data_IF_629237005602
#
_entry.id   IF_629237005602
#
_cell.length_a   1.000
_cell.length_b   1.000
_cell.length_c   1.000
_cell.angle_alpha   90.00
_cell.angle_beta   90.00
_cell.angle_gamma   90.00
#
_symmetry.space_group_name_H-M   'P 1'
#
loop_
_entity.id
_entity.type
_entity.pdbx_description
1 polymer ?
#
# COMPACT_ATOMS: atom_id res chain seq x y z
N UNK A 1 -13.81 -34.59 -0.87
CA UNK A 1 -12.93 -33.61 -0.41
C UNK A 1 -11.60 -33.67 -1.06
N UNK A 2 -11.47 -32.70 -2.00
CA UNK A 2 -10.40 -31.78 -3.16
C UNK A 2 -9.35 -30.92 -1.64
N UNK A 3 -8.46 -31.23 -1.52
CA UNK A 3 -7.12 -30.27 -0.72
C UNK A 3 -6.98 -29.31 -1.89
N UNK A 4 -7.24 -28.19 -1.71
CA UNK A 4 -6.56 -27.13 -2.13
C UNK A 4 -5.53 -26.99 -1.45
N UNK A 5 -4.20 -27.04 -2.23
CA UNK A 5 -2.64 -26.97 -2.09
C UNK A 5 -2.49 -25.00 -1.86
N UNK A 6 -2.11 -24.50 -1.06
CA UNK A 6 -1.41 -23.32 -1.58
C UNK A 6 -0.34 -23.05 -1.23
N UNK A 7 0.12 -22.88 -2.18
CA UNK A 7 1.93 -22.66 -2.53
C UNK A 7 2.56 -21.03 -2.78
N UNK A 8 2.83 -21.27 -1.28
CA UNK A 8 3.64 -19.83 -0.50
C UNK A 8 4.69 -20.41 -1.44
N UNK A 9 5.21 -19.08 -2.40
CA UNK A 9 6.44 -19.31 -2.97
C UNK A 9 7.15 -18.13 -2.60
N UNK A 10 8.21 -18.94 -1.27
CA UNK A 10 9.36 -18.02 -0.50
C UNK A 10 10.32 -17.42 -2.04
N UNK A 11 10.36 -16.26 -2.59
CA UNK A 11 11.20 -15.73 -3.43
C UNK A 11 12.30 -14.86 -2.68
N UNK A 12 13.26 -14.94 -2.40
CA UNK A 12 14.77 -14.22 -2.34
C UNK A 12 14.90 -13.10 -2.99
N UNK A 13 14.46 -12.25 -3.22
CA UNK A 13 15.28 -10.90 -3.50
C UNK A 13 14.92 -10.57 -5.02
N UNK A 14 14.27 -10.48 -6.02
CA UNK A 14 13.98 -9.74 -6.69
C UNK A 14 12.70 -9.08 -6.99
N UNK A 15 11.62 -8.40 -6.27
CA UNK A 15 10.61 -7.71 -6.78
C UNK A 15 10.53 -7.39 -8.18
N UNK A 16 9.78 -8.79 -8.68
CA UNK A 16 8.82 -9.17 -9.65
C UNK A 16 7.42 -8.45 -9.75
N UNK A 17 7.35 -7.63 -9.67
CA UNK A 17 5.54 -7.24 -9.90
C UNK A 17 4.95 -8.37 -10.83
N UNK A 18 3.75 -9.11 -10.77
CA UNK A 18 3.24 -9.38 -11.47
C UNK A 18 2.53 -8.18 -12.64
N UNK A 19 3.42 -8.61 -14.27
CA UNK A 19 3.18 -8.40 -15.05
C UNK A 19 2.29 -9.29 -15.99
N UNK A 20 1.08 -8.39 -15.70
CA UNK A 20 0.18 -9.55 -16.33
C UNK A 20 0.02 -9.56 -18.05
N UNK A 21 0.47 -10.53 -18.11
CA UNK A 21 0.38 -10.38 -19.95
C UNK A 21 -1.24 -10.91 -20.17
N UNK A 22 -1.77 -9.95 -21.10
CA UNK A 22 -2.93 -10.25 -21.55
C UNK A 22 -2.79 -10.92 -22.72
N UNK A 23 -3.61 -12.64 -22.56
CA UNK A 23 -3.50 -13.28 -23.59
C UNK A 23 -3.94 -13.25 -24.09
N UNK A 24 -3.83 -12.98 -26.04
CA UNK A 24 -4.11 -13.92 -27.37
C UNK A 24 -5.72 -13.06 -27.38
N UNK A 25 -6.19 -12.31 -26.97
CA UNK A 25 -7.34 -11.61 -27.25
C UNK A 25 -7.34 -10.29 -27.21
N UNK A 26 -8.38 -9.63 -28.06
CA UNK A 26 -8.28 -8.18 -28.47
C UNK A 26 -8.78 -7.71 -26.97
N UNK A 27 -7.74 -6.48 -26.29
CA UNK A 27 -7.65 -5.75 -25.27
C UNK A 27 -7.16 -4.43 -25.12
N UNK A 28 -7.35 -3.76 -24.82
CA UNK A 28 -6.83 -2.47 -24.09
C UNK A 28 -6.02 -2.33 -22.95
N UNK A 29 -5.03 -1.79 -22.35
CA UNK A 29 -4.14 -2.08 -21.24
C UNK A 29 -4.16 -0.48 -21.00
N UNK A 30 -4.18 0.65 -20.45
CA UNK A 30 -3.93 1.74 -20.08
C UNK A 30 -3.08 1.83 -18.80
N UNK A 31 -2.16 1.52 -19.02
CA UNK A 31 -1.05 2.13 -18.07
C UNK A 31 -0.07 3.13 -17.85
N UNK A 32 0.09 3.34 -16.45
CA UNK A 32 0.69 4.69 -15.95
C UNK A 32 2.27 4.34 -16.60
N UNK A 33 3.25 5.71 -17.15
CA UNK A 33 3.75 5.81 -17.32
C UNK A 33 5.06 6.56 -16.85
N UNK A 34 4.43 7.59 -17.02
CA UNK A 34 5.29 8.83 -16.78
C UNK A 34 4.60 9.91 -15.41
N UNK A 35 5.58 9.96 -14.39
CA UNK A 35 4.74 10.92 -13.59
C UNK A 35 5.85 12.13 -12.73
N UNK A 36 6.09 13.44 -13.18
CA UNK A 36 6.18 14.63 -13.33
C UNK A 36 7.11 14.95 -13.55
N UNK A 37 6.95 14.31 -14.74
CA UNK A 37 8.29 13.93 -15.78
C UNK A 37 9.41 15.38 -16.17
N UNK A 38 10.26 15.34 -16.47
CA UNK A 38 11.02 16.89 -17.13
C UNK A 38 10.38 17.15 -18.78
N UNK A 39 10.66 18.15 -18.77
CA UNK A 39 10.42 18.63 -20.18
C UNK A 39 9.29 18.26 -20.98
N UNK A 40 8.27 17.68 -20.13
CA UNK A 40 6.81 17.47 -20.85
C UNK A 40 6.74 18.94 -20.11
N UNK A 41 6.04 20.03 -20.51
CA UNK A 41 5.09 21.26 -19.56
C UNK A 41 6.41 22.39 -19.74
N UNK A 42 7.47 23.15 -20.97
CA UNK A 42 8.04 23.96 -20.98
C UNK A 42 9.31 24.12 -19.94
N UNK A 43 9.96 22.96 -18.90
CA UNK A 43 11.07 22.98 -18.76
C UNK A 43 11.29 22.93 -17.22
N UNK A 44 11.88 21.97 -16.41
CA UNK A 44 12.18 21.29 -15.37
C UNK A 44 11.33 20.47 -15.34
N UNK A 45 11.03 19.75 -13.52
CA UNK A 45 9.37 18.32 -13.61
C UNK A 45 8.52 18.99 -13.66
N UNK A 46 7.36 18.40 -13.95
CA UNK A 46 6.33 18.74 -13.84
C UNK A 46 5.15 18.67 -12.89
N UNK A 47 5.73 19.17 -11.80
CA UNK A 47 5.87 19.47 -10.17
C UNK A 47 4.95 20.56 -9.66
N UNK A 48 3.89 21.05 -9.85
CA UNK A 48 3.23 22.24 -9.35
C UNK A 48 3.09 22.51 -7.98
N UNK A 49 3.22 23.53 -7.61
CA UNK A 49 2.77 24.08 -6.25
C UNK A 49 1.86 25.26 -5.95
N UNK A 50 0.56 25.38 -5.70
CA UNK A 50 -0.53 26.11 -5.80
C UNK A 50 -0.56 26.75 -4.41
N UNK A 51 0.27 27.01 -3.61
CA UNK A 51 0.13 27.50 -2.48
C UNK A 51 -0.15 26.94 -1.15
N UNK A 52 -0.47 27.55 -0.19
CA UNK A 52 -0.81 26.88 1.36
C UNK A 52 -2.05 27.29 1.97
N UNK A 53 -2.85 27.16 2.40
CA UNK A 53 -4.02 27.33 3.31
C UNK A 53 -4.12 26.58 4.56
N UNK A 54 -4.42 27.04 5.80
CA UNK A 54 -5.23 26.59 6.50
C UNK A 54 -3.75 24.91 7.09
N UNK A 55 -2.18 25.59 7.08
CA UNK A 55 -1.45 24.63 7.41
C UNK A 55 -1.20 23.54 6.43
N UNK A 56 -1.48 23.69 4.99
CA UNK A 56 -1.50 22.61 4.49
C UNK A 56 -1.47 23.19 2.87
N UNK A 57 0.00 22.26 2.35
CA UNK A 57 0.14 22.73 1.21
C UNK A 57 -0.60 22.03 0.13
N UNK A 58 -0.88 22.57 -1.23
CA UNK A 58 -1.36 21.96 -2.36
C UNK A 58 -0.65 21.65 -3.41
N UNK A 59 -0.53 20.33 -4.12
CA UNK A 59 0.39 20.34 -5.62
C UNK A 59 -0.32 19.30 -6.56
N UNK A 60 0.14 19.73 -7.67
CA UNK A 60 -0.46 18.53 -8.77
C UNK A 60 0.96 18.11 -9.26
N UNK A 61 0.93 17.28 -10.11
CA UNK A 61 2.08 16.21 -10.97
C UNK A 61 1.38 16.06 -12.66
N UNK A 62 2.40 16.11 -13.21
CA UNK A 62 2.13 15.95 -14.23
C UNK A 62 1.59 14.31 -14.48
N UNK A 63 1.56 13.60 -15.66
CA UNK A 63 1.05 11.95 -15.54
C UNK A 63 0.48 11.75 -16.97
N UNK A 64 1.36 10.85 -17.20
CA UNK A 64 1.11 10.05 -19.11
C UNK A 64 0.95 8.60 -18.68
N UNK A 65 -0.69 8.40 -19.42
CA UNK A 65 -0.80 6.84 -19.84
C UNK A 65 -0.32 6.46 -21.45
N UNK A 66 -0.26 5.19 -21.47
CA UNK A 66 0.14 4.53 -22.05
C UNK A 66 -1.30 3.40 -22.76
N UNK A 67 -1.54 3.51 -24.07
CA UNK A 67 -2.47 2.09 -24.49
C UNK A 67 -1.76 1.26 -24.84
N UNK A 68 -1.03 0.22 -24.15
CA UNK A 68 -0.20 -1.26 -24.31
C UNK A 68 -0.96 -2.42 -24.52
N UNK A 69 -2.08 -2.16 -24.99
CA UNK A 69 -2.82 -3.32 -25.83
C UNK A 69 -3.06 -3.38 -27.21
N UNK A 70 -3.94 -4.31 -27.73
CA UNK A 70 -3.90 -4.18 -29.18
C UNK A 70 -5.09 -3.71 -29.67
N UNK A 71 -5.91 -3.33 -29.09
CA UNK A 71 -7.38 -2.49 -29.27
C UNK A 71 -7.73 -0.98 -29.03
N UNK A 72 -8.07 -0.07 -29.43
CA UNK A 72 -8.15 1.33 -28.82
C UNK A 72 -8.67 1.41 -27.78
N UNK A 73 -8.61 2.09 -26.77
CA UNK A 73 -9.21 2.29 -25.45
C UNK A 73 -9.85 3.36 -24.85
N UNK A 74 -10.95 3.76 -24.70
CA UNK A 74 -11.82 4.37 -24.59
C UNK A 74 -11.35 5.70 -23.36
N UNK A 75 -12.07 6.86 -24.05
CA UNK A 75 -12.03 8.04 -23.50
C UNK A 75 -12.56 8.90 -23.53
N UNK A 76 -13.85 8.84 -23.58
CA UNK A 76 -15.06 9.49 -23.64
C UNK A 76 -15.48 10.50 -22.70
N UNK A 77 -14.85 11.62 -23.07
CA UNK A 77 -15.44 12.83 -21.85
C UNK A 77 -16.62 13.29 -21.68
N UNK A 78 -16.74 13.56 -19.97
CA UNK A 78 -18.19 13.59 -20.04
C UNK A 78 -19.17 12.00 -19.81
N UNK A 79 -18.77 11.24 -19.70
CA UNK A 79 -19.64 10.00 -19.14
C UNK A 79 -18.40 8.83 -18.23
N UNK A 80 -18.48 7.98 -18.11
CA UNK A 80 -17.99 7.29 -17.19
C UNK A 80 -16.99 6.22 -18.17
N UNK A 81 -16.78 6.19 -19.20
CA UNK A 81 -15.67 5.72 -20.49
C UNK A 81 -14.75 6.24 -20.51
N UNK A 82 -13.85 7.13 -19.36
CA UNK A 82 -13.10 7.85 -19.31
C UNK A 82 -12.29 7.14 -17.66
N UNK A 83 -10.48 7.53 -18.07
CA UNK A 83 -10.20 7.45 -16.71
C UNK A 83 -9.98 8.14 -15.53
N UNK A 84 -10.03 7.67 -14.41
CA UNK A 84 -9.78 8.64 -13.43
C UNK A 84 -8.43 8.45 -13.04
N UNK A 85 -7.76 9.46 -12.55
CA UNK A 85 -6.57 9.38 -12.36
C UNK A 85 -5.92 10.25 -10.57
N UNK A 86 -5.61 9.05 -9.73
CA UNK A 86 -5.15 9.72 -8.29
C UNK A 86 -3.16 10.07 -8.42
N UNK A 87 -3.32 11.21 -7.68
CA UNK A 87 -2.10 11.13 -7.58
C UNK A 87 -1.57 10.99 -5.69
N UNK A 88 -0.82 10.55 -5.63
CA UNK A 88 -0.05 10.34 -4.10
C UNK A 88 1.53 10.84 -3.75
N UNK A 89 1.76 11.19 -2.34
CA UNK A 89 2.78 11.15 -2.47
C UNK A 89 3.46 10.22 -0.94
N UNK A 90 4.87 10.08 -1.28
CA UNK A 90 5.17 8.89 0.06
C UNK A 90 6.28 9.64 0.74
N UNK A 91 6.58 9.23 1.65
CA UNK A 91 8.11 9.64 2.32
C UNK A 91 8.63 8.07 3.00
N UNK A 92 9.41 7.91 3.01
CA UNK A 92 10.44 7.16 3.57
C UNK A 92 11.66 8.04 4.64
N UNK A 93 11.11 7.71 5.91
CA UNK A 93 11.52 8.22 6.50
C UNK A 93 11.94 7.68 8.04
N UNK A 94 13.63 7.51 8.60
CA UNK A 94 13.68 6.43 10.37
C UNK A 94 12.98 5.03 10.10
N UNK A 95 12.87 4.03 8.92
CA UNK A 95 11.78 2.76 9.27
C UNK A 95 10.81 2.90 8.32
N UNK A 96 9.80 4.03 8.48
CA UNK A 96 8.70 4.17 8.02
C UNK A 96 8.20 4.68 6.69
N UNK A 97 7.78 4.20 5.99
CA UNK A 97 7.11 4.61 4.50
C UNK A 97 5.50 4.40 4.56
N UNK A 98 4.78 5.94 4.77
CA UNK A 98 4.17 6.79 5.03
C UNK A 98 3.47 7.49 3.64
N UNK A 99 2.28 7.07 3.60
CA UNK A 99 1.44 8.11 2.52
C UNK A 99 1.12 9.43 3.18
N UNK A 100 1.68 10.41 2.66
CA UNK A 100 1.99 11.84 3.28
C UNK A 100 0.99 13.13 2.12
N UNK A 101 0.82 12.79 0.45
CA UNK A 101 -0.02 13.34 0.20
C UNK A 101 -1.24 12.25 -0.37
N UNK A 102 -2.26 12.79 -0.10
CA UNK A 102 -3.63 12.21 -1.04
C UNK A 102 -4.04 13.03 -1.94
N UNK A 103 -4.82 13.38 -2.96
CA UNK A 103 -5.90 13.72 -4.04
C UNK A 103 -6.85 13.33 -4.62
N UNK A 104 -7.84 14.00 -4.39
CA UNK A 104 -9.22 13.60 -5.43
C UNK A 104 -8.85 13.17 -6.58
N UNK A 105 -9.40 12.66 -7.28
CA UNK A 105 -9.03 12.44 -9.00
C UNK A 105 -9.22 12.97 -10.20
N UNK A 106 -8.74 13.05 -10.63
CA UNK A 106 -9.39 13.95 -11.92
C UNK A 106 -9.77 13.25 -12.57
N UNK A 107 -11.01 13.29 -13.10
CA UNK A 107 -12.01 12.95 -13.92
C UNK A 107 -11.17 13.71 -15.47
N UNK A 108 -10.82 12.34 -16.16
CA UNK A 108 -9.95 13.10 -17.81
C UNK A 108 -10.84 13.04 -18.52
N UNK A 109 -10.80 13.35 -19.55
CA UNK A 109 -11.42 14.42 -20.74
C UNK A 109 -11.31 14.27 -22.08
N UNK A 110 -9.97 13.79 -22.72
CA UNK A 110 -9.44 13.53 -23.71
C UNK A 110 -8.12 13.55 -24.07
N UNK A 111 -7.72 12.00 -24.64
CA UNK A 111 -6.97 11.58 -25.27
C UNK A 111 -6.46 12.25 -26.21
N UNK A 112 -4.64 12.38 -26.21
CA UNK A 112 -4.42 13.40 -27.26
C UNK A 112 -3.57 12.42 -28.16
N UNK A 113 -3.27 11.42 -27.60
CA UNK A 113 -2.99 10.19 -28.77
C UNK A 113 -2.29 10.52 -29.55
N UNK A 114 -0.95 10.25 -28.68
CA UNK A 114 0.33 11.11 -29.11
C UNK A 114 1.52 9.85 -29.09
N UNK A 115 2.72 10.12 -30.34
CA UNK A 115 3.81 9.19 -30.11
C UNK A 115 4.25 9.21 -28.47
N UNK A 116 4.76 8.14 -27.82
CA UNK A 116 5.28 8.24 -26.53
C UNK A 116 5.87 6.55 -25.95
N UNK A 117 4.74 5.92 -26.41
CA UNK A 117 4.83 4.46 -25.99
C UNK A 117 5.20 3.50 -26.66
N UNK A 118 4.75 3.26 -28.29
CA UNK A 118 5.44 2.70 -29.42
C UNK A 118 5.18 3.16 -30.53
N UNK A 119 4.57 2.49 -31.59
CA UNK A 119 3.80 3.02 -32.59
C UNK A 119 2.84 3.35 -32.55
N UNK A 120 2.41 4.50 -32.27
CA UNK A 120 1.35 5.26 -31.87
C UNK A 120 0.53 5.37 -33.17
N UNK A 121 -0.46 4.92 -33.27
CA UNK A 121 -1.97 4.56 -34.02
C UNK A 121 -2.93 5.60 -33.36
N UNK A 122 -2.82 6.94 -34.09
CA UNK A 122 -3.34 8.07 -33.21
C UNK A 122 -5.05 8.12 -33.77
N UNK A 123 -5.45 8.38 -32.73
CA UNK A 123 -6.73 8.49 -33.00
C UNK A 123 -7.63 9.61 -32.72
N UNK A 124 -8.53 10.24 -32.31
CA UNK A 124 -9.07 11.57 -31.70
C UNK A 124 -9.81 11.59 -30.38
N UNK A 125 -9.54 12.89 -29.88
CA UNK A 125 -9.74 12.72 -28.65
C UNK A 125 -10.30 11.86 -27.42
N UNK A 126 -11.77 11.39 -27.99
CA UNK A 126 -12.38 10.34 -27.72
C UNK A 126 -11.85 9.19 -27.32
N UNK A 127 -10.51 8.35 -27.82
CA UNK A 127 -10.30 7.02 -27.43
C UNK A 127 -8.71 7.33 -27.39
N UNK A 128 -8.19 6.33 -26.85
CA UNK A 128 -6.65 6.60 -26.71
C UNK A 128 -6.30 5.51 -28.10
N UNK A 129 -5.22 5.89 -28.89
CA UNK A 129 -4.83 5.25 -29.88
C UNK A 129 -3.88 3.64 -29.37
N UNK A 130 -3.59 2.70 -30.20
CA UNK A 130 -2.79 1.66 -30.11
C UNK A 130 -1.42 1.94 -30.08
N UNK A 131 -0.46 1.60 -29.00
CA UNK A 131 1.08 2.38 -28.69
C UNK A 131 0.73 3.61 -28.55
N UNK A 132 -0.11 4.54 -28.38
CA UNK A 132 0.00 5.99 -28.18
C UNK A 132 0.05 5.83 -27.03
N UNK A 133 0.18 7.34 -26.63
CA UNK A 133 0.51 8.10 -24.98
C UNK A 133 -0.78 9.01 -25.13
N UNK A 134 -0.86 9.47 -23.71
CA UNK A 134 -1.86 10.67 -23.35
C UNK A 134 -1.18 11.39 -22.02
N UNK A 135 -0.91 12.66 -22.50
CA UNK A 135 -0.46 13.16 -20.98
C UNK A 135 -1.07 14.14 -20.71
N UNK A 136 -1.70 14.22 -19.22
CA UNK A 136 -2.24 15.22 -18.42
C UNK A 136 -0.93 16.11 -17.61
N UNK A 137 -0.32 17.36 -17.86
CA UNK A 137 -0.24 18.71 -17.50
C UNK A 137 -0.45 18.15 -15.78
N UNK A 138 0.72 19.17 -15.37
CA UNK A 138 0.31 19.46 -13.61
C UNK A 138 -1.38 19.95 -13.47
N UNK A 139 -1.13 21.26 -14.28
CA UNK A 139 -2.37 21.95 -14.44
C UNK A 139 -3.76 21.85 -14.94
N UNK A 140 -3.36 20.41 -15.58
CA UNK A 140 -4.71 19.54 -16.11
C UNK A 140 -4.77 18.62 -14.82
N UNK A 141 -4.25 18.13 -14.60
CA UNK A 141 -4.20 17.42 -13.04
C UNK A 141 -4.70 18.23 -11.55
N UNK A 142 -4.93 18.87 -11.52
CA UNK A 142 -5.07 20.37 -10.84
C UNK A 142 -6.53 20.58 -11.13
N UNK A 143 -6.99 19.86 -12.17
CA UNK A 143 -8.30 20.26 -12.36
C UNK A 143 -9.13 18.98 -12.11
N UNK A 144 -9.64 18.77 -10.43
CA UNK A 144 -10.20 17.36 -9.96
C UNK A 144 -11.32 17.73 -9.65
N UNK A 145 -12.04 16.36 -9.67
CA UNK A 145 -13.38 16.68 -9.51
C UNK A 145 -14.45 15.06 -9.22
N UNK A 146 -13.34 14.05 -9.48
CA UNK A 146 -14.02 12.85 -9.54
C UNK A 146 -13.80 12.18 -7.75
N UNK A 147 -14.67 11.92 -7.06
CA UNK A 147 -14.49 10.77 -5.46
C UNK A 147 -14.16 9.58 -5.45
N UNK A 148 -13.35 9.46 -4.81
CA UNK A 148 -12.76 8.07 -4.70
C UNK A 148 -14.09 6.95 -4.12
N UNK A 149 -14.91 7.74 -3.55
CA UNK A 149 -16.21 6.85 -2.64
C UNK A 149 -17.18 6.03 -4.02
N UNK A 150 -17.15 6.82 -4.95
CA UNK A 150 -18.32 6.45 -5.93
C UNK A 150 -17.36 5.58 -7.20
N UNK A 151 -16.51 4.66 -7.39
CA UNK A 151 -15.62 3.94 -7.98
C UNK A 151 -15.15 2.75 -7.45
N UNK A 152 -15.50 1.86 -8.25
CA UNK A 152 -14.77 0.44 -8.20
C UNK A 152 -13.62 0.05 -8.94
N UNK A 153 -12.66 0.72 -8.33
CA UNK A 153 -11.37 0.61 -9.16
C UNK A 153 -10.79 -0.72 -9.55
N UNK A 154 -11.62 -2.09 -8.93
CA UNK A 154 -10.92 -3.18 -9.61
C UNK A 154 -11.68 -3.20 -10.97
N UNK A 155 -13.04 -2.58 -11.26
CA UNK A 155 -13.86 -3.16 -12.48
C UNK A 155 -13.19 -1.78 -13.54
N UNK A 156 -13.31 -0.56 -12.80
CA UNK A 156 -13.28 0.86 -13.18
C UNK A 156 -14.70 1.12 -13.33
N UNK A 157 -15.81 0.77 -12.98
CA UNK A 157 -17.26 0.90 -12.98
C UNK A 157 -17.10 2.23 -11.93
N UNK A 158 -17.96 3.21 -12.74
CA UNK A 158 -18.44 4.37 -11.60
C UNK A 158 -19.70 5.26 -12.36
N UNK A 159 -20.39 5.61 -11.54
CA UNK A 159 -21.53 6.56 -12.51
C UNK A 159 -21.07 8.18 -12.70
N UNK A 160 -21.75 8.27 -13.81
CA UNK A 160 -21.39 9.87 -14.56
C UNK A 160 -22.54 10.36 -14.32
N UNK A 161 -22.75 11.44 -14.21
CA UNK A 161 -22.20 12.69 -13.44
C UNK A 161 -21.90 11.90 -12.04
N UNK A 162 -21.09 12.17 -10.64
CA UNK A 162 -20.53 11.90 -9.69
C UNK A 162 -21.69 12.50 -8.43
N UNK A 163 -21.76 12.37 -7.60
CA UNK A 163 -23.03 12.49 -6.90
C UNK A 163 -22.35 13.65 -5.95
N UNK A 164 -20.83 13.19 -5.71
CA UNK A 164 -19.98 14.28 -4.46
C UNK A 164 -19.19 15.03 -5.46
N UNK A 165 -18.95 15.87 -4.98
CA UNK A 165 -18.27 17.52 -5.65
C UNK A 165 -17.39 17.71 -5.15
N UNK A 166 -15.76 18.45 -4.90
CA UNK A 166 -14.73 18.49 -4.15
C UNK A 166 -15.47 19.84 -3.36
N UNK A 167 -15.17 20.47 -2.19
CA UNK A 167 -15.55 21.27 -1.26
C UNK A 167 -14.12 22.15 -1.12
N UNK A 168 -14.57 23.30 -0.09
CA UNK A 168 -13.30 23.72 0.96
C UNK A 168 -12.26 24.79 -0.26
N UNK A 169 -11.42 25.83 0.30
CA UNK A 169 -10.74 26.67 -0.20
C UNK A 169 -10.20 26.06 -1.52
N UNK A 170 -10.47 27.14 -2.53
CA UNK A 170 -9.66 26.89 -3.87
C UNK A 170 -8.32 26.64 -3.59
N UNK A 171 -7.25 26.95 -3.38
CA UNK A 171 -6.02 27.11 -3.36
C UNK A 171 -5.77 25.30 -3.08
N UNK A 172 -6.27 24.75 -1.65
CA UNK A 172 -6.01 23.11 -1.80
C UNK A 172 -7.18 22.49 -2.07
N UNK A 173 -8.23 22.72 -2.79
CA UNK A 173 -9.14 22.04 -2.87
C UNK A 173 -8.69 20.80 -3.91
N UNK A 174 -8.97 19.48 -3.63
CA UNK A 174 -9.02 18.36 -4.57
C UNK A 174 -7.62 18.12 -4.68
N UNK A 175 -6.45 18.84 -4.91
CA UNK A 175 -5.24 18.76 -5.05
C UNK A 175 -4.73 17.79 -4.45
N UNK A 176 -2.89 17.52 -4.50
CA UNK A 176 -2.67 16.94 -3.21
C UNK A 176 -1.93 17.58 -2.35
N UNK A 177 -2.76 17.34 -1.10
CA UNK A 177 -2.92 17.93 -0.08
C UNK A 177 -1.43 17.49 1.17
N UNK A 178 -0.48 18.16 1.77
CA UNK A 178 0.48 17.90 2.46
C UNK A 178 0.75 18.41 3.48
N UNK A 179 0.79 18.17 4.79
CA UNK A 179 1.44 18.98 5.67
C UNK A 179 3.01 19.38 5.82
N UNK A 180 3.23 20.68 5.60
CA UNK A 180 4.49 21.12 5.18
C UNK A 180 5.67 20.83 5.76
N UNK A 181 5.38 20.39 7.55
CA UNK A 181 6.32 19.66 8.12
C UNK A 181 6.72 18.42 7.63
N UNK A 182 6.31 17.82 7.25
CA UNK A 182 6.30 16.32 6.05
C UNK A 182 7.44 16.18 5.12
N UNK A 183 7.51 17.57 4.36
CA UNK A 183 8.08 17.61 3.29
C UNK A 183 9.34 18.95 3.41
N UNK A 184 9.45 19.46 5.22
CA UNK A 184 10.59 20.43 5.06
C UNK A 184 11.89 19.53 5.21
N UNK A 185 12.90 20.28 4.23
CA UNK A 185 14.00 19.19 4.23
C UNK A 185 14.99 19.22 6.42
N UNK A 186 14.36 20.92 6.76
CA UNK A 186 15.10 20.76 7.86
C UNK A 186 14.68 20.26 8.83
N UNK A 187 13.68 19.40 8.78
CA UNK A 187 13.02 19.02 9.85
C UNK A 187 12.97 17.36 9.47
N UNK A 188 13.30 16.85 8.40
CA UNK A 188 13.38 15.38 7.79
C UNK A 188 14.55 15.01 7.20
N UNK A 189 15.86 15.19 7.63
CA UNK A 189 17.03 15.17 7.17
C UNK A 189 17.40 13.29 7.04
N UNK A 190 17.54 13.05 5.61
CA UNK A 190 17.62 11.54 5.46
C UNK A 190 16.19 11.02 4.92
N UNK A 191 15.55 11.77 4.25
CA UNK A 191 13.98 11.70 4.15
C UNK A 191 14.29 10.83 2.43
N UNK A 192 13.38 10.19 1.81
CA UNK A 192 13.02 9.86 0.70
C UNK A 192 11.58 10.14 0.40
N UNK A 193 11.35 10.75 -0.78
CA UNK A 193 10.17 10.63 -1.05
C UNK A 193 9.90 10.16 -2.71
N UNK A 194 8.65 9.89 -2.74
CA UNK A 194 8.24 9.46 -4.18
C UNK A 194 6.70 10.57 -4.06
N UNK A 195 6.81 10.54 -5.86
CA UNK A 195 5.09 10.67 -6.29
C UNK A 195 4.89 9.44 -6.96
N UNK A 196 3.86 9.03 -7.11
CA UNK A 196 3.01 8.30 -7.47
C UNK A 196 1.87 8.80 -8.59
N UNK A 197 1.51 8.28 -9.32
CA UNK A 197 0.23 8.66 -10.96
C UNK A 197 -0.23 6.94 -10.94
N UNK A 198 -1.77 7.36 -10.55
CA UNK A 198 -2.34 5.86 -11.04
C UNK A 198 -3.68 5.94 -11.30
N UNK A 199 -4.21 5.27 -12.40
CA UNK A 199 -4.82 5.47 -13.75
C UNK A 199 -6.05 4.18 -13.59
N UNK A 200 -7.41 4.81 -13.55
CA UNK A 200 -8.81 3.80 -13.41
C UNK A 200 -9.19 4.04 -14.79
N UNK A 201 -8.97 3.27 -15.67
CA UNK A 201 -9.99 3.13 -17.09
C UNK A 201 -11.42 2.96 -16.57
N UNK A 202 -12.02 4.19 -17.04
CA UNK A 202 -13.66 3.80 -17.11
C UNK A 202 -14.00 2.72 -17.94
N UNK A 203 -15.09 1.84 -17.58
CA UNK A 203 -16.09 0.77 -17.86
C UNK A 203 -17.26 1.24 -17.85
N UNK A 204 -17.99 0.66 -18.86
CA UNK A 204 -19.52 0.93 -18.90
C UNK A 204 -20.56 -0.55 -19.87
N UNK A 205 -21.58 -0.36 -19.71
CA UNK A 205 -22.46 -1.41 -20.26
C UNK A 205 -22.10 -1.75 -21.38
N UNK A 206 -21.72 -0.92 -22.83
CA UNK A 206 -21.40 -1.38 -24.00
C UNK A 206 -19.64 -1.24 -24.07
N UNK A 207 -18.80 -1.22 -23.16
CA UNK A 207 -17.04 -1.21 -23.03
C UNK A 207 -16.45 -1.65 -22.08
N UNK A 208 -16.27 -3.07 -22.40
CA UNK A 208 -15.81 -3.69 -21.48
C UNK A 208 -14.53 -3.27 -20.79
N UNK A 209 -14.62 -3.16 -19.50
CA UNK A 209 -13.03 -2.89 -18.82
C UNK A 209 -11.71 -3.62 -18.75
N UNK A 210 -10.31 -3.16 -18.32
CA UNK A 210 -9.54 -3.82 -17.93
C UNK A 210 -9.68 -5.28 -17.28
N UNK A 211 -10.43 -5.16 -16.43
CA UNK A 211 -10.42 -6.45 -15.86
C UNK A 211 -11.18 -7.38 -16.23
N UNK A 212 -11.56 -7.11 -17.36
CA UNK A 212 -12.44 -8.40 -18.21
C UNK A 212 -11.67 -8.98 -18.96
N UNK A 213 -9.85 -8.65 -19.39
CA UNK A 213 -8.76 -9.28 -19.71
C UNK A 213 -8.05 -9.35 -18.53
N UNK A 214 -7.99 -9.37 -17.65
CA UNK A 214 -7.06 -9.49 -16.43
C UNK A 214 -5.75 -8.73 -16.49
N UNK A 215 -6.17 -6.87 -16.91
CA UNK A 215 -4.60 -6.13 -17.56
C UNK A 215 -4.52 -4.90 -16.11
N UNK A 216 -5.96 -4.77 -15.50
CA UNK A 216 -5.95 -3.75 -14.45
C UNK A 216 -4.98 -3.52 -13.40
N UNK A 217 -3.97 -4.67 -13.56
CA UNK A 217 -3.09 -4.41 -12.24
C UNK A 217 -1.81 -3.46 -12.41
N UNK A 218 -1.60 -3.48 -13.50
CA UNK A 218 -0.16 -2.25 -13.97
C UNK A 218 -0.65 -1.13 -13.43
N UNK A 219 -1.18 -0.93 -13.34
CA UNK A 219 -1.90 0.67 -13.74
C UNK A 219 -1.36 1.81 -12.38
N UNK A 220 -0.51 1.41 -11.72
CA UNK A 220 -0.20 2.98 -10.60
C UNK A 220 1.55 2.88 -11.10
N UNK A 221 2.80 4.02 -11.07
CA UNK A 221 3.86 4.08 -11.09
C UNK A 221 4.08 5.21 -10.31
N UNK A 222 5.83 5.24 -10.07
CA UNK A 222 6.39 5.71 -9.03
C UNK A 222 7.55 6.57 -10.04
N UNK A 223 7.87 7.72 -9.14
CA UNK A 223 8.89 8.37 -9.75
C UNK A 223 9.40 9.51 -8.29
N UNK A 224 10.68 8.74 -7.91
CA UNK A 224 12.01 8.97 -6.83
C UNK A 224 11.57 10.88 -6.71
N UNK A 225 11.62 11.68 -6.14
CA UNK A 225 11.56 13.03 -5.52
C UNK A 225 12.44 13.76 -4.80
N UNK A 226 12.56 14.90 -4.78
CA UNK A 226 13.03 15.43 -3.57
C UNK A 226 12.46 17.19 -3.30
N UNK A 227 12.07 16.96 -2.37
CA UNK A 227 11.71 18.69 -1.96
C UNK A 227 12.67 19.26 -1.21
N UNK A 228 12.88 20.80 -1.94
CA UNK A 228 14.02 21.42 -1.60
C UNK A 228 13.60 22.73 -0.44
N UNK A 229 12.74 22.46 -0.73
CA UNK A 229 11.36 23.42 0.32
C UNK A 229 10.29 22.54 0.67
N UNK A 230 9.64 23.42 1.18
CA UNK A 230 8.45 23.13 1.47
C UNK A 230 7.39 23.63 0.51
N UNK A 231 7.83 24.33 -0.56
CA UNK A 231 7.15 24.65 -1.92
C UNK A 231 7.72 24.84 -3.31
N UNK A 232 8.94 23.89 -2.87
CA UNK A 232 9.90 23.29 -4.41
C UNK A 232 9.99 21.91 -4.55
N UNK A 233 9.76 21.22 -5.37
CA UNK A 233 9.61 19.71 -5.20
C UNK A 233 10.88 19.24 -6.97
N UNK A 234 11.61 18.44 -6.86
CA UNK A 234 12.45 18.04 -8.18
C UNK A 234 12.09 16.73 -8.53
N UNK A 235 12.29 16.23 -9.52
CA UNK A 235 12.02 14.96 -9.90
C UNK A 235 13.67 14.42 -9.72
N UNK A 236 13.33 13.01 -9.29
CA UNK A 236 15.22 12.18 -9.32
C UNK A 236 14.98 11.09 -10.28
N UNK A 237 15.78 10.81 -11.09
CA UNK A 237 15.70 9.92 -12.29
C UNK A 237 14.48 9.81 -13.13
N UNK A 238 14.17 8.28 -13.71
CA UNK A 238 13.04 8.44 -14.11
C UNK A 238 12.10 8.18 -13.97
N UNK A 239 10.82 7.68 -14.26
CA UNK A 239 9.48 7.27 -13.52
C UNK A 239 9.77 5.52 -13.53
N UNK A 240 9.72 4.92 -12.78
CA UNK A 240 9.23 3.30 -12.86
C UNK A 240 8.17 3.03 -12.83
N UNK A 241 7.71 2.40 -13.83
CA UNK A 241 6.55 2.47 -14.80
C UNK A 241 6.07 0.79 -13.87
N UNK A 242 4.85 0.94 -13.66
CA UNK A 242 4.10 -0.24 -13.19
C UNK A 242 4.53 -0.98 -11.75
N UNK A 243 4.74 0.36 -11.32
CA UNK A 243 5.41 0.43 -10.19
C UNK A 243 4.84 1.12 -8.78
N UNK A 244 4.03 0.72 -7.84
CA UNK A 244 3.65 1.67 -6.99
C UNK A 244 4.40 2.36 -5.98
N UNK A 245 4.79 3.06 -5.20
CA UNK A 245 5.61 3.48 -4.90
C UNK A 245 5.17 2.69 -3.14
N UNK A 246 4.37 2.19 -3.06
CA UNK A 246 4.17 1.41 -1.59
C UNK A 246 5.29 0.11 -1.57
N UNK A 247 5.69 -0.08 -3.12
CA UNK A 247 6.73 -1.44 -3.56
C UNK A 247 8.30 -0.71 -3.50
N UNK A 248 8.26 0.37 -2.85
CA UNK A 248 10.01 1.09 -2.75
C UNK A 248 10.21 0.74 -1.36
N UNK A 249 9.17 0.18 -0.38
CA UNK A 249 10.05 0.43 1.07
C UNK A 249 10.96 -0.98 1.33
N UNK A 250 10.95 -2.22 0.79
CA UNK A 250 12.04 -3.14 0.57
C UNK A 250 12.97 -2.67 -0.21
N UNK A 251 13.13 -1.96 -1.22
CA UNK A 251 13.82 -1.27 -1.99
C UNK A 251 14.65 -0.43 -0.88
N UNK A 252 14.69 0.15 -0.14
CA UNK A 252 15.20 0.95 0.55
C UNK A 252 15.35 1.25 1.57
N UNK A 253 14.89 -0.16 2.33
CA UNK A 253 15.34 -0.84 3.90
C UNK A 253 15.00 -2.20 3.73
N UNK A 254 16.16 -2.66 4.15
CA UNK A 254 16.92 -4.21 4.39
C UNK A 254 15.94 -4.99 5.29
N UNK A 255 15.20 -3.97 6.11
CA UNK A 255 14.68 -4.96 7.17
C UNK A 255 13.17 -5.00 6.61
N UNK A 256 12.83 -4.46 5.54
CA UNK A 256 11.58 -4.42 4.84
C UNK A 256 11.13 -5.40 4.17
N UNK A 257 10.26 -6.57 3.98
CA UNK A 257 9.36 -6.68 3.20
C UNK A 257 8.48 -6.21 2.66
N UNK A 258 8.11 -6.40 1.36
CA UNK A 258 7.00 -6.09 0.79
C UNK A 258 6.27 -7.09 -0.37
N UNK A 259 5.25 -7.44 0.46
CA UNK A 259 4.39 -8.81 -0.78
C UNK A 259 2.76 -8.06 -1.50
N UNK A 260 3.02 -8.54 -2.66
CA UNK A 260 1.50 -8.70 -3.00
C UNK A 260 0.26 -9.68 -2.61
N UNK A 261 -1.05 -9.27 -2.53
CA UNK A 261 -1.68 -9.90 -1.65
C UNK A 261 -3.02 -9.60 -2.64
N UNK A 262 -3.04 -10.89 -3.61
CA UNK A 262 -4.44 -10.68 -4.31
C UNK A 262 -5.80 -11.17 -3.51
N UNK A 263 -6.53 -10.12 -4.28
CA UNK A 263 -8.10 -10.70 -3.56
C UNK A 263 -8.96 -11.02 -4.76
N UNK A 264 -9.83 -12.03 -4.34
CA UNK A 264 -11.41 -12.25 -5.37
C UNK A 264 -12.27 -11.40 -5.01
N UNK A 265 -12.41 -10.78 -6.47
CA UNK A 265 -13.43 -9.52 -6.66
C UNK A 265 -14.22 -9.71 -7.28
N UNK A 266 -15.63 -9.23 -7.51
CA UNK A 266 -16.72 -9.14 -8.34
C UNK A 266 -16.25 -8.34 -9.56
N UNK A 267 -16.32 -9.47 -11.01
CA UNK A 267 -16.04 -8.64 -12.02
C UNK A 267 -16.94 -7.87 -12.42
N UNK A 268 -17.00 -6.86 -13.81
CA UNK A 268 -18.29 -5.96 -14.14
C UNK A 268 -19.87 -6.66 -14.12
N UNK A 269 -20.63 -5.46 -13.66
CA UNK A 269 -22.49 -5.90 -13.51
C UNK A 269 -22.19 -7.04 -12.21
N UNK A 270 -21.12 -7.24 -11.32
CA UNK A 270 -21.33 -7.77 -10.51
C UNK A 270 -20.84 -9.30 -10.38
N UNK A 271 -20.81 -9.89 -11.90
CA UNK A 271 -20.25 -11.03 -12.22
C UNK A 271 -19.19 -11.47 -12.50
N UNK A 272 -18.79 -13.22 -12.56
CA UNK A 272 -17.51 -13.73 -12.72
C UNK A 272 -16.58 -13.46 -10.85
N UNK A 273 -15.75 -14.33 -11.27
CA UNK A 273 -14.36 -13.32 -10.31
C UNK A 273 -12.98 -13.21 -11.30
N UNK A 274 -12.67 -11.48 -11.17
CA UNK A 274 -11.48 -10.80 -11.31
C UNK A 274 -10.19 -10.86 -10.09
N UNK A 275 -9.36 -10.44 -9.98
CA UNK A 275 -8.12 -10.09 -9.31
C UNK A 275 -8.43 -8.89 -8.93
N UNK A 276 -8.31 -8.62 -7.22
CA UNK A 276 -8.15 -7.02 -7.33
C UNK A 276 -6.27 -7.01 -6.50
N UNK A 277 -5.65 -6.13 -6.14
CA UNK A 277 -4.51 -5.97 -5.62
C UNK A 277 -4.44 -4.90 -4.29
N UNK A 278 -3.77 -5.87 -3.56
CA UNK A 278 -3.13 -5.45 -2.25
C UNK A 278 -1.71 -5.47 -2.16
N UNK A 279 -1.28 -4.52 -1.06
CA UNK A 279 0.07 -4.90 -0.90
C UNK A 279 0.32 -4.74 0.58
N UNK A 280 1.16 -6.01 1.09
CA UNK A 280 1.52 -6.11 2.59
C UNK A 280 2.86 -6.21 2.85
N UNK A 281 3.13 -4.79 3.84
CA UNK A 281 4.62 -5.30 3.77
C UNK A 281 5.06 -5.03 5.86
N UNK A 282 6.16 -5.37 5.83
CA UNK A 282 6.50 -5.59 7.07
C UNK A 282 7.71 -5.35 7.71
N UNK A 283 8.46 -4.28 8.70
CA UNK A 283 9.78 -4.58 9.06
C UNK A 283 9.77 -4.73 10.67
N UNK A 284 10.89 -5.20 11.09
CA UNK A 284 11.06 -5.28 12.65
C UNK A 284 12.42 -4.54 12.64
N UNK A 285 12.62 -4.02 13.78
CA UNK A 285 14.00 -3.72 14.37
C UNK A 285 14.59 -3.26 15.89
N UNK A 286 15.45 -3.47 15.96
CA UNK A 286 15.44 -3.24 17.15
C UNK A 286 16.25 -2.02 18.08
N UNK A 287 15.70 -1.13 18.91
CA UNK A 287 15.91 0.01 19.73
C UNK A 287 16.52 -0.12 20.19
N UNK A 288 17.52 -1.40 20.57
CA UNK A 288 19.12 -1.03 21.71
C UNK A 288 19.08 -1.09 22.71
N UNK A 289 17.57 -1.47 23.73
CA UNK A 289 17.17 -1.02 24.59
C UNK A 289 16.45 -2.73 25.60
N UNK A 290 16.54 -3.27 24.91
CA UNK A 290 15.77 -4.47 24.56
C UNK A 290 14.01 -4.87 24.45
N UNK A 291 13.59 -3.68 23.21
CA UNK A 291 12.75 -3.89 22.61
C UNK A 291 12.55 -3.33 21.39
N UNK A 292 11.71 -4.38 20.41
CA UNK A 292 12.08 -3.55 18.81
C UNK A 292 10.63 -3.00 18.71
N UNK A 293 10.86 -2.30 17.47
CA UNK A 293 9.91 -1.73 16.84
C UNK A 293 9.22 -2.30 15.61
N UNK A 294 8.16 -2.43 15.99
CA UNK A 294 6.97 -3.21 14.38
C UNK A 294 6.47 -2.59 14.02
N UNK A 295 6.85 -2.33 12.31
CA UNK A 295 6.08 -1.14 11.34
C UNK A 295 5.21 -1.91 10.57
N UNK A 296 4.19 -1.95 9.97
CA UNK A 296 3.31 -2.53 8.60
C UNK A 296 2.89 -1.64 8.24
N UNK A 297 3.11 -2.18 6.78
CA UNK A 297 2.30 -1.23 5.51
C UNK A 297 1.24 -2.05 4.92
N UNK A 298 -0.04 -1.51 4.64
CA UNK A 298 -0.91 -1.97 4.03
C UNK A 298 -0.88 -1.09 3.00
N UNK A 299 -1.03 -1.16 1.93
CA UNK A 299 -1.39 -0.60 0.31
C UNK A 299 -2.37 -1.06 -0.21
N UNK A 300 -3.64 -0.47 -0.82
CA UNK A 300 -4.58 -1.13 -1.30
C UNK A 300 -4.91 -0.09 -2.80
N UNK A 301 -4.09 -1.30 -4.07
CA UNK A 301 -3.54 -0.39 -5.23
C UNK A 301 -5.47 -0.26 -5.79
N UNK A 302 -5.96 -1.19 -6.10
CA UNK A 302 -7.38 -1.92 -6.79
C UNK A 302 -7.96 -2.78 -6.52
N UNK A 303 -8.05 -3.30 -4.98
CA UNK A 303 -8.97 -3.91 -4.40
C UNK A 303 -10.37 -3.13 -3.88
N UNK A 304 -11.53 -3.43 -4.26
CA UNK A 304 -12.69 -2.16 -4.39
C UNK A 304 -13.25 -2.87 -3.22
N UNK A 305 -13.15 -4.45 -2.67
CA UNK A 305 -13.67 -4.98 -1.23
C UNK A 305 -12.64 -3.95 -0.24
N UNK A 306 -11.94 -3.39 -0.24
CA UNK A 306 -10.85 -2.64 0.45
C UNK A 306 -10.57 -3.27 1.69
N UNK A 307 -9.07 -2.99 2.61
CA UNK A 307 -9.35 -3.85 3.95
C UNK A 307 -9.91 -2.91 5.46
N UNK A 308 -10.41 -3.90 5.67
CA UNK A 308 -11.44 -3.09 6.96
C UNK A 308 -10.72 -3.87 8.73
N UNK A 309 -9.85 -4.69 8.37
CA UNK A 309 -9.13 -5.01 9.85
C UNK A 309 -8.00 -5.38 9.65
N UNK A 310 -6.88 -5.50 10.46
CA UNK A 310 -5.55 -5.87 10.30
C UNK A 310 -5.75 -6.37 11.87
N UNK A 311 -4.62 -7.94 12.02
CA UNK A 311 -4.55 -8.64 13.08
C UNK A 311 -3.28 -8.89 13.09
N UNK A 312 -2.62 -9.38 13.73
CA UNK A 312 -0.91 -9.60 14.27
C UNK A 312 -1.16 -10.57 15.48
N UNK A 313 -0.74 -11.72 15.45
CA UNK A 313 -0.01 -12.60 16.51
C UNK A 313 0.41 -11.58 17.94
N UNK A 314 0.30 -11.82 18.86
CA UNK A 314 0.97 -10.63 20.22
C UNK A 314 0.74 -11.67 21.13
N UNK A 315 1.59 -12.45 21.42
CA UNK A 315 1.31 -13.60 22.86
C UNK A 315 0.95 -12.45 24.16
N UNK A 316 0.06 -13.07 25.02
CA UNK A 316 -0.14 -11.96 26.16
C UNK A 316 0.85 -11.34 27.04
N UNK A 317 2.01 -12.36 27.14
CA UNK A 317 3.31 -11.95 28.02
C UNK A 317 4.00 -11.13 27.39
N UNK A 318 3.59 -10.53 26.02
CA UNK A 318 4.57 -9.21 25.76
C UNK A 318 3.58 -8.34 25.80
N UNK A 319 4.74 -7.24 26.50
CA UNK A 319 4.21 -5.84 26.64
C UNK A 319 4.43 -4.65 25.40
N UNK A 320 3.03 -4.20 25.45
CA UNK A 320 3.38 -2.82 23.90
C UNK A 320 2.80 -1.90 24.68
N UNK A 321 4.03 -1.11 23.51
CA UNK A 321 3.90 0.38 23.61
C UNK A 321 3.87 0.72 22.48
N UNK A 322 3.43 2.12 22.71
CA UNK A 322 3.56 3.36 21.03
C UNK A 322 2.37 2.76 20.18
N UNK A 323 1.23 1.54 20.02
CA UNK A 323 0.55 1.29 19.32
C UNK A 323 -0.52 2.33 18.71
N UNK A 324 0.07 2.42 16.95
CA UNK A 324 -0.80 3.26 16.48
C UNK A 324 -0.96 2.75 15.22
N UNK A 325 -2.45 3.01 14.50
CA UNK A 325 -2.93 3.39 13.48
C UNK A 325 -2.83 5.23 12.67
N UNK A 326 -1.76 4.70 11.40
CA UNK A 326 -1.99 6.07 10.66
C UNK A 326 -2.15 5.74 9.39
N UNK A 327 -3.55 6.73 9.14
CA UNK A 327 -4.52 6.85 7.67
C UNK A 327 -3.85 7.89 6.99
N UNK A 328 -4.20 8.19 5.35
CA UNK A 328 -3.92 9.65 4.91
C UNK A 328 -5.07 9.96 5.15
N UNK A 329 -5.58 11.57 5.23
CA UNK A 329 -6.59 11.90 5.81
C UNK A 329 -7.69 12.32 3.87
N UNK A 330 -8.15 11.88 4.17
CA UNK A 330 -9.72 12.45 3.29
C UNK A 330 -9.75 13.96 3.48
N UNK A 331 -10.36 14.32 2.38
CA UNK A 331 -10.47 16.20 2.45
C UNK A 331 -11.36 16.51 1.48
N UNK A 332 -11.59 17.84 1.60
CA UNK A 332 -12.26 18.58 0.53
C UNK A 332 -13.80 17.89 0.47
N UNK A 333 -14.63 17.79 1.27
CA UNK A 333 -15.49 16.92 1.32
C UNK A 333 -15.78 15.96 0.67
N UNK A 334 -14.66 14.96 0.77
CA UNK A 334 -14.98 13.52 0.01
C UNK A 334 -15.84 12.78 1.47
N UNK A 335 -16.33 11.23 1.07
CA UNK A 335 -17.58 11.42 2.34
C UNK A 335 -16.84 10.07 2.98
N UNK A 336 -15.60 9.71 2.85
CA UNK A 336 -15.08 8.75 3.37
C UNK A 336 -14.45 9.26 5.09
N UNK A 337 -15.04 8.22 5.39
CA UNK A 337 -14.80 9.19 6.88
C UNK A 337 -13.44 8.95 7.37
N UNK A 338 -12.94 10.01 8.48
CA UNK A 338 -11.36 9.98 8.87
C UNK A 338 -11.04 9.13 10.32
N UNK A 339 -12.48 8.50 10.56
CA UNK A 339 -12.58 7.69 12.34
C UNK A 339 -11.18 6.95 12.58
N UNK A 340 -10.40 7.31 13.13
CA UNK A 340 -9.43 7.02 13.71
C UNK A 340 -9.83 4.60 13.98
N UNK A 341 -8.55 4.14 13.43
CA UNK A 341 -9.27 2.64 13.76
C UNK A 341 -9.21 2.47 15.40
N UNK A 342 -9.74 1.56 15.72
CA UNK A 342 -9.86 0.79 16.85
C UNK A 342 -8.86 0.20 17.08
N UNK A 343 -8.74 -0.06 18.54
CA UNK A 343 -7.47 -1.45 18.58
C UNK A 343 -7.98 -1.86 19.73
N UNK A 344 -7.68 -3.59 19.90
CA UNK A 344 -7.29 -4.23 20.90
C UNK A 344 -6.43 -5.23 21.44
N UNK A 345 -5.59 -5.81 22.43
CA UNK A 345 -4.78 -6.99 22.44
C UNK A 345 -5.90 -7.78 23.41
N UNK A 346 -6.19 -8.87 22.71
CA UNK A 346 -6.67 -9.65 24.08
C UNK A 346 -6.56 -11.20 23.01
N UNK A 347 -6.12 -12.26 23.79
CA UNK A 347 -6.04 -14.01 23.57
C UNK A 347 -4.89 -13.68 22.58
N UNK A 348 -3.72 -13.50 22.79
CA UNK A 348 -2.68 -13.39 22.33
C UNK A 348 -2.66 -12.54 20.65
N UNK A 349 -3.84 -11.38 20.55
CA UNK A 349 -3.80 -10.97 19.04
C UNK A 349 -4.20 -9.73 19.33
N UNK A 350 -2.83 -8.70 18.81
CA UNK A 350 -3.52 -7.34 18.82
C UNK A 350 -3.85 -6.88 17.21
N UNK A 351 -5.50 -6.48 17.64
CA UNK A 351 -6.02 -6.17 16.03
C UNK A 351 -6.73 -4.91 15.88
N UNK A 352 -6.51 -4.11 14.61
CA UNK A 352 -7.47 -2.75 14.29
C UNK A 352 -8.58 -3.02 13.30
N UNK A 353 -9.31 -2.28 13.82
CA UNK A 353 -10.36 -2.39 12.79
C UNK A 353 -11.30 -1.02 12.66
N UNK A 354 -12.24 -0.82 11.61
CA UNK A 354 -13.15 -0.03 11.18
C UNK A 354 -14.84 -0.46 11.62
N UNK A 355 -15.45 0.24 11.67
CA UNK A 355 -16.76 -0.36 11.78
C UNK A 355 -17.02 -1.04 10.37
N UNK A 356 -17.96 -2.32 11.13
CA UNK A 356 -18.37 -3.51 9.60
C UNK A 356 -19.07 -2.33 8.71
N UNK A 357 -18.74 -2.75 7.46
CA UNK A 357 -19.56 -2.74 5.97
C UNK A 357 -21.06 -3.09 6.28
N UNK A 358 -21.56 -1.95 6.12
CA UNK A 358 -23.05 -1.92 5.78
C UNK A 358 -23.68 -1.63 4.31
N UNK A 359 -25.00 -1.72 3.71
CA UNK A 359 -25.46 -0.78 2.66
C UNK A 359 -25.13 0.91 2.73
N UNK A 360 -25.27 1.48 4.54
CA UNK A 360 -25.27 2.82 4.35
C UNK A 360 -24.08 3.02 4.79
N UNK A 361 -23.49 2.48 4.96
CA UNK A 361 -21.45 2.70 5.22
C UNK A 361 -20.53 3.01 3.87
N UNK A 362 -21.11 2.01 2.97
CA UNK A 362 -20.91 1.89 1.64
C UNK A 362 -19.59 3.45 1.20
N UNK A 363 -19.65 3.99 1.38
CA UNK A 363 -19.33 5.22 0.51
C UNK A 363 -18.79 6.07 1.69
N UNK A 364 -18.74 5.65 2.95
CA UNK A 364 -18.38 6.48 3.86
C UNK A 364 -17.45 5.74 4.96
N UNK A 365 -17.42 4.40 5.37
CA UNK A 365 -16.69 4.16 5.75
C UNK A 365 -15.18 3.98 6.06
N UNK A 366 -14.35 4.13 6.66
CA UNK A 366 -13.56 4.71 7.23
C UNK A 366 -12.17 3.10 6.61
N UNK A 367 -12.28 2.60 5.72
CA UNK A 367 -11.54 0.90 5.40
C UNK A 367 -10.25 1.70 4.54
N UNK A 368 -9.34 0.88 4.52
CA UNK A 368 -7.94 1.25 3.71
C UNK A 368 -8.91 1.23 2.18
N UNK A 369 -9.13 2.37 0.82
CA UNK A 369 -9.65 2.63 0.44
C UNK A 369 -8.52 2.08 -0.83
N UNK A 370 -8.46 2.45 -2.30
CA UNK A 370 -7.99 2.18 -3.20
C UNK A 370 -7.49 3.16 -3.61
N UNK A 371 -5.73 2.92 -4.02
CA UNK A 371 -4.38 4.32 -4.24
C UNK A 371 -4.52 4.85 -2.93
N UNK A 372 -4.57 3.94 -1.28
CA UNK A 372 -4.11 4.49 -0.38
C UNK A 372 -3.65 3.43 0.63
N UNK A 373 -2.53 3.75 1.61
CA UNK A 373 -2.14 3.12 2.57
C UNK A 373 -2.64 3.56 4.24
N UNK A 374 -2.18 2.31 4.77
CA UNK A 374 -2.62 2.49 6.29
C UNK A 374 -1.08 1.85 6.84
N UNK A 375 -0.56 2.57 7.67
CA UNK A 375 0.59 2.23 8.53
C UNK A 375 0.16 1.45 9.76
N UNK A 376 0.49 0.43 10.00
CA UNK A 376 0.20 -0.22 11.92
C UNK A 376 1.86 -0.17 12.26
N UNK A 377 2.11 0.36 13.73
CA UNK A 377 3.17 -0.02 14.72
C UNK A 377 2.77 -0.19 15.79
N UNK A 378 3.74 -0.44 16.71
CA UNK A 378 3.75 -0.62 18.25
C UNK A 378 5.58 -0.92 18.46
N UNK A 379 5.98 -0.44 19.84
CA UNK A 379 6.92 -1.50 20.31
C UNK A 379 6.94 -2.28 21.18
N UNK A 380 7.21 -3.26 21.40
CA UNK A 380 6.98 -4.68 22.16
C UNK A 380 8.50 -5.12 22.75
N UNK A 381 8.49 -5.41 23.93
CA UNK A 381 9.45 -6.06 24.78
C UNK A 381 9.92 -7.66 24.42
N UNK A 382 9.56 -7.77 23.19
CA UNK A 382 9.85 -9.03 22.58
C UNK A 382 10.30 -9.07 21.17
N UNK A 383 11.33 -10.13 20.91
CA UNK A 383 12.40 -10.36 19.85
C UNK A 383 11.58 -10.79 18.34
N UNK A 384 11.65 -10.14 17.11
CA UNK A 384 10.98 -10.90 15.66
C UNK A 384 11.09 -12.04 15.46
N UNK A 385 9.74 -13.00 15.70
CA UNK A 385 9.77 -14.49 14.85
C UNK A 385 8.74 -14.47 13.80
N UNK A 386 9.12 -15.68 12.85
CA UNK A 386 8.22 -15.89 11.99
C UNK A 386 6.50 -15.96 12.00
N UNK A 387 6.08 -15.46 11.64
CA UNK A 387 4.00 -15.47 11.87
C UNK A 387 3.45 -14.99 11.11
N UNK A 388 2.52 -15.03 10.96
CA UNK A 388 1.14 -14.42 10.32
C UNK A 388 0.57 -13.03 10.67
N UNK A 389 0.26 -12.39 9.99
CA UNK A 389 -0.39 -11.33 9.70
C UNK A 389 -2.18 -11.45 9.26
N UNK A 390 -3.15 -11.07 9.29
CA UNK A 390 -4.75 -11.32 8.61
C UNK A 390 -4.96 -10.32 8.74
N UNK A 391 -5.34 -9.95 7.30
CA UNK A 391 -5.91 -8.98 6.73
C UNK A 391 -7.46 -9.36 6.20
N UNK A 392 -8.45 -8.36 7.05
CA UNK A 392 -9.82 -8.59 6.56
C UNK A 392 -10.35 -7.77 5.77
N UNK A 393 -11.13 -8.59 4.65
CA UNK A 393 -11.76 -7.47 3.89
C UNK A 393 -12.82 -6.71 4.50
N UNK A 394 -13.14 -5.63 3.97
CA UNK A 394 -14.54 -4.79 3.95
C UNK A 394 -15.55 -5.20 3.22
N UNK A 395 -15.54 -5.09 2.11
CA UNK A 395 -16.45 -5.61 1.93
C UNK A 395 -16.67 -6.73 1.66
N UNK A 396 -17.96 -7.41 1.56
CA UNK A 396 -18.15 -8.60 1.40
C UNK A 396 -18.25 -9.05 -0.08
N UNK A 397 -17.57 -10.33 -0.21
CA UNK A 397 -17.72 -10.45 -2.19
C UNK A 397 -16.92 -11.97 -2.71
N UNK A 398 -16.62 -12.99 -3.48
CA UNK A 398 -16.48 -13.48 -4.02
C UNK A 398 -15.12 -14.23 -2.63
N UNK A 399 -15.25 -15.69 -3.12
CA UNK A 399 -13.80 -15.98 -2.15
C UNK A 399 -13.71 -15.99 -0.66
N UNK A 400 -12.05 -15.58 -0.28
CA UNK A 400 -11.94 -15.43 1.30
C UNK A 400 -12.26 -13.91 1.73
N UNK A 401 -12.70 -13.95 2.86
CA UNK A 401 -13.25 -12.44 3.74
C UNK A 401 -11.49 -12.30 4.27
N UNK A 402 -10.56 -12.59 4.08
CA UNK A 402 -9.38 -12.59 4.61
C UNK A 402 -8.42 -13.30 4.21
N UNK A 403 -7.13 -12.79 4.28
CA UNK A 403 -5.99 -13.60 3.29
C UNK A 403 -4.92 -13.24 4.37
N UNK A 404 -4.49 -14.34 4.75
CA UNK A 404 -2.97 -14.03 5.63
C UNK A 404 -1.26 -13.82 4.92
N UNK A 405 -0.55 -13.40 5.68
CA UNK A 405 0.80 -12.51 5.02
C UNK A 405 1.32 -12.64 5.68
N UNK A 406 2.49 -13.90 5.08
CA UNK A 406 3.85 -14.36 6.50
C UNK A 406 5.10 -12.63 6.75
N UNK A 407 5.06 -12.15 8.02
CA UNK A 407 5.85 -11.38 8.72
C UNK A 407 5.95 -11.84 9.59
N UNK A 408 7.23 -10.68 10.57
CA UNK A 408 7.60 -10.38 11.80
C UNK A 408 6.66 -10.61 12.40
N UNK A 409 6.63 -11.10 13.54
CA UNK A 409 5.84 -10.89 14.85
C UNK A 409 6.59 -10.94 16.37
N UNK A 410 5.87 -10.35 17.09
CA UNK A 410 6.83 -10.92 18.57
C UNK A 410 6.58 -11.59 19.04
N UNK A 411 7.18 -12.60 19.58
CA UNK A 411 6.99 -13.44 20.77
C UNK A 411 7.74 -13.77 21.80
N UNK A 412 6.77 -14.52 22.78
CA UNK A 412 7.17 -14.69 24.01
C UNK A 412 8.62 -15.85 24.42
N UNK A 413 8.39 -16.73 23.24
CA UNK A 413 9.73 -17.62 22.95
C UNK A 413 10.68 -16.79 22.56
N UNK A 414 10.80 -15.69 23.45
CA UNK A 414 12.44 -15.06 23.20
C UNK A 414 13.12 -15.68 23.82
N UNK A 415 14.20 -16.37 23.53
CA UNK A 415 15.16 -17.70 24.48
C UNK A 415 14.89 -18.20 25.66
N UNK A 416 13.87 -18.73 25.36
CA UNK A 416 14.18 -19.73 26.57
C UNK A 416 15.51 -20.52 27.25
N UNK A 417 16.23 -20.23 26.55
CA UNK A 417 17.83 -20.55 26.40
C UNK A 417 18.13 -19.07 27.73
N UNK A 418 17.53 -18.08 27.93
CA UNK A 418 17.48 -17.19 29.12
C UNK A 418 16.70 -17.36 30.51
N UNK A 419 16.88 -18.37 30.94
CA UNK A 419 16.21 -19.06 31.90
C UNK A 419 16.54 -18.13 33.63
N UNK A 420 17.16 -16.79 33.03
CA UNK A 420 17.39 -16.22 34.35
C UNK A 420 16.48 -14.51 33.86
N UNK A 421 16.68 -14.42 33.22
CA UNK A 421 15.98 -13.52 32.16
C UNK A 421 16.87 -11.69 31.94
N UNK A 422 18.13 -12.18 31.92
CA UNK A 422 19.11 -10.97 32.41
C UNK A 422 19.58 -10.54 31.02
N UNK A 423 19.24 -11.11 29.97
CA UNK A 423 18.75 -10.86 28.46
C UNK A 423 20.38 -11.31 27.93
N UNK A 424 20.94 -12.08 28.45
CA UNK A 424 22.50 -12.91 28.07
C UNK A 424 22.21 -14.43 28.71
N UNK A 425 22.68 -15.04 27.34
CA UNK A 425 22.57 -16.77 27.32
C UNK A 425 24.32 -16.82 28.10
N UNK A 426 24.40 -17.36 28.85
CA UNK A 426 25.64 -17.44 29.83
C UNK A 426 25.47 -18.46 31.02
N UNK A 427 27.08 -18.51 31.66
CA UNK A 427 26.93 -19.82 32.19
C UNK A 427 25.67 -19.62 33.55
N UNK A 428 25.14 -18.81 33.77
CA UNK A 428 24.08 -18.88 35.09
C UNK A 428 22.50 -19.85 34.47
N UNK A 429 22.57 -19.46 33.34
CA UNK A 429 21.48 -20.14 32.29
C UNK A 429 21.92 -21.47 32.56
N UNK A 430 23.17 -21.50 31.58
CA UNK A 430 23.22 -22.85 31.80
C UNK A 430 23.27 -24.19 33.20
N UNK A 431 23.60 -23.46 33.94
CA UNK A 431 23.57 -23.91 35.25
C UNK A 431 22.06 -24.14 35.91
N UNK A 432 21.67 -23.01 35.69
CA UNK A 432 19.74 -22.85 35.85
C UNK A 432 19.13 -24.60 35.13
N UNK A 433 19.29 -24.46 33.64
CA UNK A 433 19.08 -25.60 33.20
C UNK A 433 19.78 -26.89 33.51
N UNK A 434 20.73 -26.93 34.03
CA UNK A 434 21.41 -28.37 34.83
C UNK A 434 20.92 -28.53 35.93
N UNK A 435 20.60 -27.51 37.00
CA UNK A 435 19.86 -27.54 38.13
C UNK A 435 18.26 -28.06 37.60
N UNK A 436 17.64 -27.55 36.79
CA UNK A 436 16.53 -28.37 36.93
C UNK A 436 16.31 -29.39 35.73
N UNK A 437 17.65 -30.56 35.91
CA UNK A 437 17.45 -31.29 35.15
C UNK A 437 16.61 -32.56 35.89
N UNK A 438 15.65 -33.01 34.61
CA UNK A 438 15.27 -33.96 34.39
C UNK A 438 13.76 -33.57 35.55
N UNK A 439 13.04 -32.38 35.43
CA UNK A 439 11.43 -31.48 35.62
C UNK A 439 11.62 -30.57 35.00
N UNK A 440 10.40 -29.75 34.85
CA UNK A 440 9.97 -28.44 33.92
C UNK A 440 10.77 -27.00 34.22
N UNK A 441 11.81 -27.75 35.11
CA UNK A 441 12.64 -26.10 35.53
C UNK A 441 14.20 -26.31 34.58
N UNK A 442 14.44 -26.69 33.89
CA UNK A 442 15.18 -26.69 33.08
C UNK A 442 14.93 -27.29 31.36
N UNK A 443 13.44 -27.19 30.98
CA UNK A 443 12.60 -26.99 29.86
C UNK A 443 12.76 -26.31 29.13
N UNK A 444 13.84 -26.14 27.80
CA UNK A 444 13.96 -25.02 27.23
C UNK A 444 13.52 -25.24 26.21
N UNK A 445 13.21 -26.52 25.47
CA UNK A 445 12.56 -26.85 24.37
C UNK A 445 10.86 -27.16 24.17
N UNK A 446 10.29 -27.01 25.71
CA UNK A 446 8.77 -27.18 25.63
C UNK A 446 8.26 -28.65 25.65
N UNK A 447 9.34 -29.35 25.98
CA UNK A 447 8.90 -30.94 25.96
C UNK A 447 8.19 -31.23 27.61
N UNK A 448 8.37 -30.71 28.26
CA UNK A 448 7.91 -30.46 30.09
C UNK A 448 8.86 -31.05 30.46
N UNK A 449 10.38 -31.53 30.15
CA UNK A 449 11.32 -32.13 31.14
C UNK A 449 12.73 -32.03 30.61
N UNK A 450 13.19 -31.13 31.65
CA UNK A 450 14.86 -30.68 31.16
C UNK A 450 15.67 -31.67 31.04
N UNK A 451 16.54 -31.39 30.05
CA UNK A 451 17.24 -33.26 29.37
C UNK A 451 18.85 -32.72 28.81
N UNK A 452 19.24 -33.37 28.10
CA UNK A 452 20.09 -33.25 27.47
C UNK A 452 20.07 -32.18 26.50
N UNK A 453 19.22 -32.55 25.35
CA UNK A 453 18.72 -31.51 24.18
C UNK A 453 18.44 -30.14 24.63
N UNK A 454 17.87 -29.62 25.49
CA UNK A 454 17.74 -28.57 26.22
C UNK A 454 18.97 -27.86 26.59
N UNK A 455 20.12 -28.58 27.04
CA UNK A 455 21.37 -27.80 27.56
C UNK A 455 22.34 -27.71 26.00
N UNK A 456 21.97 -28.31 25.14
CA UNK A 456 22.63 -28.68 23.89
C UNK A 456 22.01 -27.23 23.21
N UNK A 457 20.70 -26.97 22.97
CA UNK A 457 20.37 -25.86 22.66
C UNK A 457 20.69 -24.46 23.43
N UNK A 458 20.83 -24.37 24.63
CA UNK A 458 21.60 -23.39 25.56
C UNK A 458 22.87 -23.83 24.94
N UNK A 459 23.35 -24.24 25.14
CA UNK A 459 24.80 -24.49 24.29
C UNK A 459 24.91 -23.56 23.05
N UNK A 460 24.66 -24.08 22.24
CA UNK A 460 24.33 -23.62 20.50
C UNK A 460 24.08 -22.36 20.58
N UNK A 461 23.24 -21.61 21.46
CA UNK A 461 22.51 -20.33 21.78
C UNK A 461 23.83 -19.55 22.77
N UNK A 462 24.90 -20.20 23.13
CA UNK A 462 25.78 -19.35 24.21
C UNK A 462 26.68 -18.31 24.03
N UNK A 463 25.89 -17.10 24.62
CA UNK A 463 26.96 -15.67 24.14
C UNK A 463 26.36 -15.08 23.02
N UNK A 464 25.10 -15.50 22.89
CA UNK A 464 24.46 -14.57 22.45
C UNK A 464 23.06 -14.07 23.29
N UNK A 465 23.09 -12.25 23.16
CA UNK A 465 21.99 -11.56 23.59
C UNK A 465 20.01 -11.87 23.55
N UNK A 466 19.67 -11.90 24.23
CA UNK A 466 18.15 -11.82 23.98
C UNK A 466 17.70 -10.07 24.50
#
# INVERSE_FOLDING_TARGET
>A
MRSTLVVAIATFGLSTTIAQAGGGTDFYDVTTVFVGEDGYGGGGSDIEYYGTNSGISAWAVGTTACNLGNIVAPWYGGTNHVPVIGQNVYRYKDGRFEQIGLSWLKHSFCAVSEPGCGDCQSTNCNTLGIGCADTYWADLNANIDAPRSEINATTGEYIYPFTNSPSGPSTIRARIQIVPSDVNPSENSGAQYWIEGQYVAGCGDDDPGESTWGVQLNNASSRPVRFTSTTNCVGLGATDHMLPAAMRWDDVDSNATVVEVLTDEYGEGGTGVVSGLLHAGHAATDNGNGTHHYEFLVHNQVSHRSVGSFSVPVPDCVTLTNVEARLPIYHSGETIDNAPWHWEHSGGVLTFWTDVHTSENNMTGAAIRWGTSANFRFDADAAPTDGDLTLGLWRPGPGAASYDVDVKVPDCEGCPEDLNGDGVIDVDDLLMCVGGFGTPAGDVDGDGIGSVDDILMLIAAFGSSC
#
